data_IF_979922549428
#
_entry.id   IF_979922549428
#
_cell.length_a   1.000
_cell.length_b   1.000
_cell.length_c   1.000
_cell.angle_alpha   90.00
_cell.angle_beta   90.00
_cell.angle_gamma   90.00
#
_symmetry.space_group_name_H-M   'P 1'
#
loop_
_entity.id
_entity.type
_entity.pdbx_description
1 polymer ?
#
# COMPACT_ATOMS: atom_id res chain seq x y z
N UNK A 1 -8.13 9.66 -15.49
CA UNK A 1 -8.61 9.65 -14.43
C UNK A 1 -9.29 10.69 -13.83
N UNK A 2 -10.90 10.82 -13.19
CA UNK A 2 -11.83 11.22 -13.24
C UNK A 2 -11.56 11.96 -11.58
N UNK A 3 -12.43 12.74 -11.64
CA UNK A 3 -12.34 13.41 -10.43
C UNK A 3 -13.25 12.26 -8.85
N UNK A 4 -13.90 12.02 -9.79
CA UNK A 4 -14.69 10.74 -8.61
C UNK A 4 -13.77 9.52 -8.67
N UNK A 5 -12.67 9.41 -9.25
CA UNK A 5 -11.58 8.40 -9.16
C UNK A 5 -10.70 8.29 -7.89
N UNK A 6 -10.42 9.85 -8.05
CA UNK A 6 -9.21 10.40 -6.93
C UNK A 6 -10.09 10.48 -5.81
N UNK A 7 -11.20 10.84 -5.67
CA UNK A 7 -11.91 10.56 -4.80
C UNK A 7 -12.15 9.38 -3.94
N UNK A 8 -12.41 8.52 -4.27
CA UNK A 8 -12.57 7.01 -4.37
C UNK A 8 -10.67 6.37 -4.00
N UNK A 9 -9.73 7.02 -4.65
CA UNK A 9 -8.64 6.99 -4.05
C UNK A 9 -7.50 6.91 -2.74
N UNK A 10 -8.70 8.27 -2.24
CA UNK A 10 -8.32 9.27 -1.09
C UNK A 10 -9.17 8.62 -0.13
N UNK A 11 -10.82 8.29 -0.04
CA UNK A 11 -11.47 7.25 0.55
C UNK A 11 -10.53 5.99 1.38
N UNK A 12 -10.06 5.34 0.08
CA UNK A 12 -9.46 4.06 0.45
C UNK A 12 -8.19 4.41 1.20
N UNK A 13 -7.42 5.31 0.57
CA UNK A 13 -6.24 5.95 1.63
C UNK A 13 -6.67 5.74 2.91
N UNK A 14 -7.58 6.68 3.34
CA UNK A 14 -7.87 7.10 4.32
C UNK A 14 -8.58 5.57 5.21
N UNK A 15 -9.15 5.02 4.55
CA UNK A 15 -9.73 3.44 5.21
C UNK A 15 -8.31 2.17 5.79
N UNK A 16 -7.19 2.42 5.13
CA UNK A 16 -5.95 1.72 5.37
C UNK A 16 -5.37 2.48 6.39
N UNK A 17 -5.89 3.70 6.60
CA UNK A 17 -4.86 4.64 7.57
C UNK A 17 -3.31 4.83 6.56
N UNK A 18 -3.56 4.98 5.53
CA UNK A 18 -2.20 5.43 4.71
C UNK A 18 -1.75 6.77 4.79
N UNK A 19 -0.68 7.37 4.17
CA UNK A 19 0.00 8.43 4.38
C UNK A 19 -0.48 8.99 2.60
N UNK A 20 0.15 10.27 2.29
CA UNK A 20 -0.42 10.64 1.08
C UNK A 20 0.75 10.05 -0.42
N UNK A 21 1.71 9.42 0.67
CA UNK A 21 2.61 8.22 -0.63
C UNK A 21 2.83 7.16 -0.11
N UNK A 22 2.22 6.00 -0.10
CA UNK A 22 2.38 4.90 0.30
C UNK A 22 3.20 3.65 -0.92
N UNK A 23 3.67 2.75 -0.92
CA UNK A 23 4.09 1.48 -1.87
C UNK A 23 3.24 0.67 -1.59
N UNK A 24 3.87 -0.20 -2.33
CA UNK A 24 2.55 -1.20 -2.49
C UNK A 24 2.50 -2.18 -1.33
N UNK A 25 3.87 -2.28 -0.64
CA UNK A 25 4.33 -3.11 0.31
C UNK A 25 3.76 -2.57 1.55
N UNK A 26 3.64 -1.11 1.43
CA UNK A 26 2.86 -0.80 3.13
C UNK A 26 1.49 -1.12 2.72
N UNK A 27 0.91 -0.95 1.70
CA UNK A 27 -0.45 -0.91 1.40
C UNK A 27 -1.34 -2.58 2.09
N UNK A 28 0.30 -3.21 1.86
CA UNK A 28 -0.15 -4.65 2.21
C UNK A 28 -0.20 -4.51 3.19
N UNK A 29 0.94 -4.31 3.58
CA UNK A 29 0.85 -4.21 4.96
C UNK A 29 0.16 -3.67 5.96
N UNK A 30 -0.67 -2.68 5.57
CA UNK A 30 -2.03 -2.10 6.75
C UNK A 30 -2.64 -3.19 6.36
N UNK A 31 -2.87 -3.45 5.66
CA UNK A 31 -4.54 -4.33 5.03
C UNK A 31 -4.33 -5.06 6.17
N UNK A 32 -3.26 -5.96 6.19
CA UNK A 32 -2.63 -7.39 7.19
C UNK A 32 -3.19 -7.25 8.38
N UNK A 33 -2.50 -5.56 8.91
CA UNK A 33 -2.69 -5.02 10.20
C UNK A 33 -4.03 -4.97 10.35
N UNK A 34 -4.76 -4.13 9.71
CA UNK A 34 -6.33 -4.37 9.90
C UNK A 34 -7.32 -5.51 10.17
N UNK A 35 -6.68 -6.43 8.85
CA UNK A 35 -7.71 -7.51 9.20
C UNK A 35 -7.55 -8.79 10.09
N UNK A 36 -6.03 -8.58 10.84
CA UNK A 36 -6.45 -9.05 11.94
C UNK A 36 -6.96 -8.56 13.34
N UNK A 37 -6.91 -6.81 13.33
CA UNK A 37 -7.47 -6.44 14.54
C UNK A 37 -9.49 -6.71 14.33
N UNK A 38 -9.13 -6.66 12.73
CA UNK A 38 -10.96 -6.76 12.35
C UNK A 38 -11.92 -8.13 12.16
N UNK A 39 -10.85 -8.83 12.91
CA UNK A 39 -11.32 -10.62 12.09
C UNK A 39 -12.44 -10.85 12.80
N UNK A 40 -13.81 -11.03 12.02
CA UNK A 40 -14.79 -11.66 12.66
C UNK A 40 -14.63 -12.27 14.18
N UNK A 41 -14.06 -13.41 13.99
CA UNK A 41 -13.97 -14.50 14.69
C UNK A 41 -13.59 -13.35 16.02
N UNK A 42 -13.01 -12.79 16.14
CA UNK A 42 -12.52 -11.66 18.03
C UNK A 42 -13.51 -11.07 17.95
N UNK A 43 -15.09 -11.46 17.39
CA UNK A 43 -16.18 -10.55 18.07
C UNK A 43 -17.45 -11.53 17.75
N UNK A 44 -17.89 -11.55 18.73
CA UNK A 44 -19.02 -12.12 19.18
C UNK A 44 -20.38 -11.39 18.85
N UNK A 45 -21.63 -11.68 18.37
CA UNK A 45 -22.84 -11.61 18.71
C UNK A 45 -22.78 -10.04 17.33
N UNK A 46 -23.92 -9.18 17.91
CA UNK A 46 -23.76 -7.64 16.93
C UNK A 46 -22.90 -6.98 16.75
N UNK A 47 -21.13 -7.50 17.41
CA UNK A 47 -20.43 -6.66 17.27
C UNK A 47 -19.61 -7.73 15.79
N UNK A 48 -19.78 -8.79 15.44
CA UNK A 48 -19.58 -9.33 14.45
C UNK A 48 -19.59 -8.92 13.25
N UNK A 49 -21.08 -8.34 13.11
CA UNK A 49 -21.86 -7.86 11.87
C UNK A 49 -21.13 -6.41 11.69
N UNK A 50 -20.82 -6.02 12.68
CA UNK A 50 -20.22 -4.59 12.49
C UNK A 50 -18.51 -4.81 12.35
N UNK A 51 -18.19 -6.37 12.43
CA UNK A 51 -16.85 -6.42 12.19
C UNK A 51 -16.65 -6.97 10.61
N UNK A 52 -17.66 -7.59 10.50
CA UNK A 52 -17.63 -8.07 8.63
C UNK A 52 -18.17 -7.17 8.04
N UNK A 53 -19.10 -6.03 8.28
CA UNK A 53 -19.20 -4.62 7.39
C UNK A 53 -17.54 -3.97 6.95
N UNK A 54 -16.90 -3.92 8.13
CA UNK A 54 -15.39 -2.96 8.26
C UNK A 54 -14.30 -3.98 7.36
N UNK A 55 -14.49 -5.09 7.65
CA UNK A 55 -13.80 -5.96 6.79
C UNK A 55 -14.10 -6.00 5.12
N UNK A 56 -15.43 -6.34 5.13
CA UNK A 56 -15.77 -5.85 3.27
C UNK A 56 -14.71 -4.26 3.08
N UNK A 57 -15.28 -3.32 3.63
CA UNK A 57 -14.42 -1.72 3.49
C UNK A 57 -13.13 -2.14 3.37
N UNK A 58 -12.76 -2.85 4.11
CA UNK A 58 -10.82 -2.40 4.16
C UNK A 58 -10.59 -3.35 2.95
N UNK A 59 -11.05 -4.44 2.16
CA UNK A 59 -11.13 -5.17 1.25
C UNK A 59 -11.49 -4.77 0.04
N UNK A 60 -12.32 -3.89 -0.43
CA UNK A 60 -12.73 -2.72 -1.43
C UNK A 60 -11.73 -2.03 -1.55
N UNK A 61 -11.33 -1.00 0.02
CA UNK A 61 -9.99 -0.27 -0.65
C UNK A 61 -8.90 -0.85 -0.38
N UNK A 62 -8.16 -2.44 -0.29
CA UNK A 62 -7.15 -2.42 -0.82
C UNK A 62 -6.89 -3.07 -2.17
N UNK A 63 -8.23 -3.51 -2.76
CA UNK A 63 -8.32 -3.79 -3.94
C UNK A 63 -8.03 -2.99 -5.22
N UNK A 64 -8.69 -1.47 -4.56
CA UNK A 64 -8.86 -0.25 -5.22
C UNK A 64 -8.00 0.14 -5.40
N UNK A 65 -6.64 0.09 -4.26
CA UNK A 65 -5.68 1.00 -4.44
C UNK A 65 -4.67 -0.23 -5.00
N UNK A 66 -4.37 -1.45 -5.03
CA UNK A 66 -3.70 -2.73 -5.79
C UNK A 66 -4.51 -2.18 -7.52
N UNK A 67 -5.61 -2.09 -7.83
CA UNK A 67 -6.01 -1.83 -9.33
C UNK A 67 -5.20 -0.04 -9.85
N UNK A 68 -5.20 0.70 -9.26
CA UNK A 68 -4.98 1.70 -8.90
C UNK A 68 -2.93 2.11 -9.29
N UNK A 69 -2.42 1.22 -8.42
CA UNK A 69 -0.29 1.24 -8.73
C UNK A 69 -0.39 0.22 -9.88
N UNK A 70 -1.53 -1.22 -10.28
CA UNK A 70 -0.65 -2.10 -11.08
C UNK A 70 -1.02 -0.58 -12.46
N UNK A 71 -1.81 -0.38 -12.84
CA UNK A 71 -2.08 0.72 -13.79
C UNK A 71 -0.99 1.71 -14.12
N UNK A 72 0.12 1.65 -13.38
CA UNK A 72 1.73 2.12 -13.49
C UNK A 72 2.47 1.47 -14.41
N UNK A 73 2.86 1.88 -15.67
CA UNK A 73 3.83 1.08 -16.61
C UNK A 73 5.03 1.56 -16.04
N UNK A 74 5.67 0.77 -15.43
CA UNK A 74 7.45 0.99 -15.55
C UNK A 74 8.24 0.65 -16.68
N UNK A 75 8.82 1.32 -17.11
CA UNK A 75 9.58 0.93 -17.89
C UNK A 75 10.61 0.09 -17.58
N UNK A 76 10.88 -0.98 -18.90
CA UNK A 76 11.82 -2.58 -18.50
C UNK A 76 12.74 -2.35 -18.66
N UNK A 77 13.31 -0.98 -19.51
CA UNK A 77 14.34 -0.97 -19.75
C UNK A 77 14.99 0.24 -19.77
N UNK A 78 16.21 0.97 -19.49
CA UNK A 78 16.89 1.83 -19.21
C UNK A 78 16.67 2.81 -20.51
N UNK A 79 16.17 4.10 -20.15
CA UNK A 79 16.13 4.70 -21.52
C UNK A 79 18.15 4.55 -21.94
N UNK A 80 18.03 4.50 -23.44
CA UNK A 80 19.37 3.99 -24.08
C UNK A 80 20.72 4.97 -23.18
N UNK A 81 20.50 6.16 -22.75
CA UNK A 81 21.47 7.30 -22.53
C UNK A 81 21.98 7.54 -21.53
N UNK A 82 21.38 7.10 -20.64
CA UNK A 82 21.69 7.46 -18.76
C UNK A 82 22.68 6.11 -18.53
N UNK A 83 24.30 6.92 -18.22
CA UNK A 83 25.16 5.93 -17.42
C UNK A 83 24.61 5.28 -16.18
N UNK A 84 24.12 4.10 -16.03
CA UNK A 84 23.29 3.72 -14.22
C UNK A 84 24.92 3.40 -13.89
N UNK A 85 25.38 3.66 -12.87
CA UNK A 85 26.35 3.28 -12.03
C UNK A 85 25.55 2.64 -11.07
N UNK A 86 25.73 1.07 -11.18
CA UNK A 86 24.92 0.01 -10.28
C UNK A 86 24.64 0.09 -8.85
N UNK A 87 25.28 1.73 -8.39
CA UNK A 87 25.59 2.10 -7.14
C UNK A 87 24.64 3.00 -6.67
N UNK A 88 24.38 3.96 -7.66
CA UNK A 88 23.42 4.29 -7.45
C UNK A 88 21.66 4.39 -7.44
N UNK A 89 21.78 3.14 -8.36
CA UNK A 89 20.31 2.79 -8.70
C UNK A 89 19.99 2.40 -7.61
N UNK A 90 20.68 0.68 -7.36
CA UNK A 90 20.55 0.67 -5.65
C UNK A 90 20.20 1.69 -4.81
N UNK A 91 20.94 2.28 -4.72
CA UNK A 91 21.10 3.84 -3.26
C UNK A 91 19.39 4.09 -3.47
N UNK A 92 19.23 4.62 -4.75
CA UNK A 92 18.20 5.50 -4.82
C UNK A 92 17.06 4.61 -5.01
N UNK A 93 16.76 3.35 -4.81
CA UNK A 93 15.57 2.38 -5.03
C UNK A 93 15.46 1.87 -3.96
N UNK A 94 16.53 1.04 -2.61
CA UNK A 94 16.72 -0.07 -2.16
C UNK A 94 16.66 0.80 -0.25
N UNK A 95 17.81 2.16 -0.89
CA UNK A 95 18.81 2.55 0.53
C UNK A 95 17.97 3.39 1.69
N UNK A 96 16.34 3.30 1.00
CA UNK A 96 16.19 3.66 2.73
C UNK A 96 15.19 2.72 3.28
N UNK A 97 15.34 1.67 3.25
CA UNK A 97 14.92 0.15 3.61
C UNK A 97 15.38 0.04 5.06
N UNK A 98 14.44 0.27 5.84
CA UNK A 98 14.75 0.05 7.42
C UNK A 98 16.02 -1.41 7.37
N UNK A 99 15.85 -2.03 6.57
CA UNK A 99 16.33 -3.57 6.44
C UNK A 99 17.99 -3.18 6.29
N UNK A 100 18.37 -2.51 5.65
CA UNK A 100 19.14 -2.43 5.53
C UNK A 100 20.09 -1.22 5.86
N UNK A 101 19.26 -0.13 5.70
CA UNK A 101 19.93 1.02 6.92
C UNK A 101 20.75 0.81 8.30
N UNK A 102 21.88 1.52 7.82
CA UNK A 102 22.85 0.59 9.58
C UNK A 102 22.03 1.28 10.80
N UNK A 103 21.89 0.56 11.73
CA UNK A 103 22.08 0.64 12.97
C UNK A 103 23.14 1.30 13.54
N UNK A 104 23.90 2.27 13.27
CA UNK A 104 24.77 3.24 14.06
C UNK A 104 24.03 3.58 15.05
N UNK A 105 25.04 2.42 16.42
CA UNK A 105 25.01 3.35 17.71
C UNK A 105 25.17 4.36 18.05
#
# INVERSE_FOLDING_TARGET
MTRREWEAVMAARDTLGLADRATIAEIKQAYRRLSKRHHPDLSAGEKAKGANERMIRLSEAYQLLLRYCAGYNFPLKPSSDEHFDPEDWWMDRFGQDPLWSRRDK
#
